data_IF_949176375728
#
_entry.id   IF_949176375728
#
_cell.length_a   1.000
_cell.length_b   1.000
_cell.length_c   1.000
_cell.angle_alpha   90.00
_cell.angle_beta   90.00
_cell.angle_gamma   90.00
#
_symmetry.space_group_name_H-M   'P 1'
#
loop_
_entity.id
_entity.type
_entity.pdbx_description
1 polymer ?
#
# COMPACT_ATOMS: atom_id res chain seq x y z
N UNK A 1 -20.60 7.99 0.54
CA UNK A 1 -19.44 7.19 0.59
C UNK A 1 -18.33 7.10 -0.39
N UNK A 2 -17.03 7.88 -0.48
CA UNK A 2 -16.30 7.93 -1.74
C UNK A 2 -15.43 5.96 -2.34
N UNK A 3 -15.69 5.55 -3.55
CA UNK A 3 -14.84 4.67 -3.57
C UNK A 3 -13.45 5.14 -4.16
N UNK A 4 -12.51 3.65 -4.16
CA UNK A 4 -11.25 3.36 -4.95
C UNK A 4 -11.65 4.43 -6.73
N UNK A 5 -12.72 3.60 -7.27
CA UNK A 5 -12.86 3.98 -8.63
C UNK A 5 -13.05 5.92 -8.74
N UNK A 6 -13.93 6.17 -7.68
CA UNK A 6 -13.79 7.64 -7.53
C UNK A 6 -12.96 8.72 -7.43
N UNK A 7 -11.74 8.05 -6.73
CA UNK A 7 -10.96 9.11 -6.02
C UNK A 7 -10.06 8.88 -7.24
N UNK A 8 -9.82 7.63 -8.11
CA UNK A 8 -9.06 7.36 -9.36
C UNK A 8 -9.29 8.44 -10.67
N UNK A 9 -10.93 8.80 -10.50
CA UNK A 9 -11.28 9.63 -11.66
C UNK A 9 -11.41 10.91 -11.13
N UNK A 10 -11.10 11.39 -10.21
CA UNK A 10 -11.06 12.68 -9.03
C UNK A 10 -9.66 12.78 -9.67
N UNK A 11 -8.50 11.85 -9.39
CA UNK A 11 -6.81 12.37 -9.39
C UNK A 11 -6.84 12.25 -11.22
N UNK A 12 -8.21 12.32 -11.68
CA UNK A 12 -7.28 12.14 -13.63
C UNK A 12 -6.86 11.02 -13.77
N UNK A 13 -6.71 9.92 -13.02
CA UNK A 13 -5.44 8.65 -13.42
C UNK A 13 -6.54 7.48 -13.97
N UNK A 14 -7.95 7.40 -14.01
CA UNK A 14 -8.51 6.72 -15.30
C UNK A 14 -9.93 7.72 -15.27
N UNK A 15 -10.91 7.46 -16.70
CA UNK A 15 -11.97 8.00 -17.27
C UNK A 15 -13.47 7.82 -16.37
N UNK A 16 -14.66 7.79 -16.27
CA UNK A 16 -15.44 7.35 -15.94
C UNK A 16 -15.95 6.11 -16.74
N UNK A 17 -15.47 5.99 -18.09
CA UNK A 17 -15.77 4.80 -18.76
C UNK A 17 -14.65 3.79 -18.77
N UNK A 18 -13.26 3.70 -18.49
CA UNK A 18 -12.92 3.01 -18.02
C UNK A 18 -12.96 2.36 -16.23
N UNK A 19 -13.62 2.95 -15.10
CA UNK A 19 -13.99 2.77 -14.37
C UNK A 19 -15.71 2.04 -14.83
N UNK A 20 -16.26 2.18 -15.82
CA UNK A 20 -17.54 1.32 -16.50
C UNK A 20 -17.20 0.06 -16.62
N UNK A 21 -16.42 -0.22 -17.71
CA UNK A 21 -15.57 -0.93 -18.37
C UNK A 21 -14.80 -2.06 -17.54
N UNK A 22 -14.06 -2.10 -16.34
CA UNK A 22 -13.49 -2.28 -15.28
C UNK A 22 -15.09 -3.12 -14.32
N UNK A 23 -15.82 -2.64 -13.78
CA UNK A 23 -16.75 -2.91 -12.80
C UNK A 23 -17.13 -4.28 -14.26
N UNK A 24 -18.06 -3.85 -15.19
CA UNK A 24 -18.21 -4.67 -15.63
C UNK A 24 -17.46 -6.27 -16.13
N UNK A 25 -15.80 -6.07 -15.84
CA UNK A 25 -15.40 -7.18 -16.03
C UNK A 25 -14.97 -7.80 -14.82
N UNK A 26 -14.94 -7.03 -13.64
CA UNK A 26 -15.18 -7.48 -12.17
C UNK A 26 -16.72 -8.37 -11.45
N UNK A 27 -17.77 -7.89 -12.14
CA UNK A 27 -18.79 -8.81 -12.01
C UNK A 27 -18.91 -10.03 -12.78
N UNK A 28 -18.14 -10.38 -13.68
CA UNK A 28 -17.99 -11.40 -14.72
C UNK A 28 -16.87 -12.42 -14.16
N UNK A 29 -15.95 -12.32 -13.56
CA UNK A 29 -14.72 -12.53 -12.74
C UNK A 29 -14.38 -12.72 -11.38
N UNK A 30 -15.61 -11.90 -10.98
CA UNK A 30 -14.97 -12.12 -9.19
C UNK A 30 -13.61 -11.46 -8.61
N UNK A 31 -13.17 -10.87 -9.92
CA UNK A 31 -11.21 -10.14 -9.32
C UNK A 31 -11.78 -8.98 -8.54
N UNK A 32 -10.52 -8.71 -7.55
CA UNK A 32 -11.00 -6.97 -7.24
C UNK A 32 -10.69 -6.07 -8.22
N UNK A 33 -11.15 -4.52 -8.26
CA UNK A 33 -11.22 -3.59 -9.01
C UNK A 33 -9.96 -3.46 -9.68
N UNK A 34 -9.03 -3.37 -8.09
CA UNK A 34 -7.46 -2.87 -8.37
C UNK A 34 -6.82 -3.75 -9.25
N UNK A 35 -7.03 -4.81 -9.19
CA UNK A 35 -6.51 -5.99 -9.72
C UNK A 35 -6.58 -5.74 -11.17
N UNK A 36 -8.20 -5.30 -12.08
CA UNK A 36 -8.33 -5.66 -13.06
C UNK A 36 -7.65 -4.19 -13.63
N UNK A 37 -7.71 -3.22 -13.28
CA UNK A 37 -7.38 -1.82 -13.47
C UNK A 37 -5.43 -1.81 -13.69
N UNK A 38 -5.35 -2.40 -13.04
CA UNK A 38 -4.25 -2.77 -13.14
C UNK A 38 -3.03 -3.73 -14.23
N UNK A 39 -4.17 -4.82 -14.29
CA UNK A 39 -3.98 -5.66 -15.39
C UNK A 39 -4.39 -5.48 -16.63
N UNK A 40 -5.11 -4.42 -16.60
CA UNK A 40 -5.40 -3.29 -18.25
C UNK A 40 -4.57 -2.28 -18.47
N UNK A 41 -3.14 -2.24 -17.49
CA UNK A 41 -2.17 -0.84 -17.48
C UNK A 41 -2.83 0.49 -17.26
N UNK A 42 -4.42 0.69 -17.24
CA UNK A 42 -4.89 1.90 -16.98
C UNK A 42 -4.37 2.85 -15.68
N UNK A 43 -4.48 2.05 -14.98
CA UNK A 43 -3.21 2.68 -13.49
C UNK A 43 -2.27 1.44 -12.95
N UNK A 44 -1.34 2.36 -12.67
CA UNK A 44 0.29 1.73 -11.94
C UNK A 44 -0.59 1.02 -10.61
N UNK A 45 0.72 -0.09 -9.95
CA UNK A 45 0.61 -0.14 -8.64
C UNK A 45 0.30 1.06 -7.73
N UNK A 46 1.80 1.74 -7.76
CA UNK A 46 1.88 2.98 -6.78
C UNK A 46 0.53 4.24 -6.92
N UNK A 47 -0.40 4.47 -7.98
CA UNK A 47 -1.06 5.07 -8.50
C UNK A 47 -2.81 4.49 -7.72
N UNK A 48 -2.85 3.05 -7.64
CA UNK A 48 -3.64 2.71 -6.73
C UNK A 48 -3.95 2.82 -4.90
N UNK A 49 -2.38 2.39 -5.13
CA UNK A 49 -2.00 2.94 -2.99
C UNK A 49 -2.29 4.02 -2.88
N UNK A 50 -1.85 5.08 -3.41
CA UNK A 50 -2.15 6.61 -3.52
C UNK A 50 -3.38 7.15 -3.32
N UNK A 51 -4.17 6.27 -4.17
CA UNK A 51 -6.11 6.66 -4.07
C UNK A 51 -6.17 5.86 -2.57
N UNK A 52 -6.04 4.22 -2.54
CA UNK A 52 -6.34 3.53 -1.25
C UNK A 52 -5.91 4.81 0.20
N UNK A 53 -4.74 4.61 0.00
CA UNK A 53 -4.50 5.96 1.10
C UNK A 53 -5.08 7.27 1.72
N UNK A 54 -5.50 8.06 0.10
CA UNK A 54 -6.43 9.22 0.62
C UNK A 54 -7.64 8.43 0.74
N UNK A 55 -7.99 7.71 0.83
CA UNK A 55 -9.50 6.79 0.44
C UNK A 55 -9.67 6.65 2.61
N UNK A 56 -8.49 6.45 2.46
CA UNK A 56 -8.61 5.81 4.59
C UNK A 56 -8.19 6.51 5.22
N UNK A 57 -7.64 7.88 4.81
CA UNK A 57 -6.78 8.86 5.44
C UNK A 57 -5.10 8.41 5.84
N UNK A 58 -5.13 7.29 5.37
CA UNK A 58 -3.36 7.07 5.80
C UNK A 58 -2.81 7.68 4.94
N UNK A 59 -0.98 7.81 5.16
CA UNK A 59 0.21 8.23 5.08
C UNK A 59 0.64 7.31 4.17
N UNK A 60 1.20 7.56 2.71
CA UNK A 60 1.54 6.77 1.65
C UNK A 60 2.82 7.79 1.60
N UNK A 61 4.19 6.94 1.03
CA UNK A 61 5.12 7.06 0.95
C UNK A 61 5.67 6.11 -0.09
N UNK A 62 6.13 6.75 -1.04
CA UNK A 62 6.59 5.49 -2.32
C UNK A 62 8.13 4.98 -2.24
N UNK A 63 8.76 5.75 -1.22
CA UNK A 63 10.10 5.51 -1.00
C UNK A 63 10.61 5.44 0.89
N UNK A 64 10.53 4.52 1.32
CA UNK A 64 10.88 4.71 2.64
C UNK A 64 12.58 4.51 3.02
N UNK A 65 12.85 5.51 3.94
CA UNK A 65 14.27 5.31 4.48
C UNK A 65 14.08 4.80 5.71
N UNK A 66 14.97 4.43 5.50
CA UNK A 66 15.29 3.06 6.85
C UNK A 66 16.28 3.60 7.28
N UNK A 67 16.20 4.54 8.59
CA UNK A 67 17.48 4.95 9.29
C UNK A 67 17.66 4.61 10.70
N UNK A 68 18.43 4.03 11.08
CA UNK A 68 18.92 3.92 12.74
C UNK A 68 18.55 2.24 13.15
N UNK A 69 17.96 1.20 11.87
CA UNK A 69 17.30 0.05 12.15
C UNK A 69 17.90 -0.65 13.15
N UNK A 70 19.27 -0.59 13.45
CA UNK A 70 20.26 -1.41 13.99
C UNK A 70 19.42 -1.62 15.68
N UNK A 71 19.47 -0.10 16.00
CA UNK A 71 19.09 0.46 17.57
C UNK A 71 17.67 -0.17 17.98
N UNK A 72 16.86 0.22 16.47
CA UNK A 72 15.15 -0.40 16.07
C UNK A 72 15.25 -2.10 16.77
N UNK A 73 15.93 -2.86 15.92
CA UNK A 73 16.03 -4.08 15.85
C UNK A 73 16.29 -5.23 17.65
N UNK A 74 17.54 -4.09 18.39
CA UNK A 74 17.96 -4.34 19.35
C UNK A 74 16.63 -4.37 20.67
N UNK A 75 15.73 -3.32 20.14
CA UNK A 75 14.80 -2.90 21.36
C UNK A 75 13.28 -3.80 20.94
N UNK A 76 13.27 -4.51 19.85
CA UNK A 76 11.78 -4.68 19.66
C UNK A 76 12.20 -6.49 19.31
N UNK A 77 11.75 -7.57 20.14
CA UNK A 77 12.01 -9.00 20.24
C UNK A 77 11.28 -9.21 18.13
N UNK A 78 12.17 -9.65 17.74
CA UNK A 78 12.07 -10.57 16.59
C UNK A 78 10.60 -11.14 16.41
N UNK A 79 10.58 -12.16 17.55
CA UNK A 79 8.94 -12.60 17.28
C UNK A 79 7.95 -12.06 17.51
N UNK A 80 8.25 -10.59 17.65
CA UNK A 80 7.28 -9.31 17.72
C UNK A 80 6.94 -8.96 16.54
N UNK A 81 7.60 -8.69 15.98
CA UNK A 81 7.96 -8.33 14.17
C UNK A 81 7.33 -9.41 13.45
N UNK A 82 7.92 -10.41 13.62
CA UNK A 82 7.42 -11.43 12.60
C UNK A 82 6.28 -11.68 12.81
N UNK A 83 5.35 -11.77 13.48
CA UNK A 83 4.37 -12.33 14.01
C UNK A 83 2.78 -10.64 13.79
N UNK A 84 3.38 -9.64 13.80
CA UNK A 84 2.70 -8.47 13.71
C UNK A 84 2.98 -8.03 12.33
N UNK A 85 2.09 -7.43 11.38
CA UNK A 85 1.51 -6.91 10.09
C UNK A 85 2.25 -5.04 10.45
N UNK A 86 3.17 -5.23 11.11
CA UNK A 86 3.47 -3.54 11.37
C UNK A 86 4.98 -3.48 11.31
N UNK A 87 5.66 -2.91 10.57
CA UNK A 87 7.39 -2.53 10.22
C UNK A 87 7.33 -0.96 11.46
N UNK A 88 8.35 -0.96 11.98
CA UNK A 88 9.09 -0.10 12.33
C UNK A 88 9.96 0.34 11.36
N UNK A 89 9.82 1.94 11.17
CA UNK A 89 10.57 2.59 9.89
C UNK A 89 11.77 3.52 10.57
N UNK A 90 11.11 4.33 11.42
CA UNK A 90 12.34 4.92 12.34
C UNK A 90 11.68 5.57 13.67
N UNK A 91 12.96 5.63 14.12
CA UNK A 91 13.21 5.79 15.71
C UNK A 91 13.55 7.64 15.81
N UNK A 92 12.38 7.80 16.91
CA UNK A 92 12.52 9.17 16.88
C UNK A 92 12.39 9.51 18.42
N UNK A 93 13.37 10.24 19.31
CA UNK A 93 13.35 10.63 20.61
C UNK A 93 12.31 10.04 21.18
N UNK A 94 12.13 8.69 21.63
CA UNK A 94 11.13 7.55 22.43
C UNK A 94 10.06 7.10 22.27
N UNK A 95 9.53 7.73 20.41
CA UNK A 95 7.92 7.21 19.94
C UNK A 95 8.49 6.55 18.64
N UNK A 96 7.61 5.19 18.69
CA UNK A 96 8.00 4.59 17.41
C UNK A 96 6.79 4.74 16.51
N UNK A 97 7.57 5.28 14.88
CA UNK A 97 6.54 5.54 13.94
C UNK A 97 5.58 4.24 13.29
N UNK A 98 5.00 4.07 13.62
CA UNK A 98 4.19 2.45 13.32
C UNK A 98 3.52 2.87 11.85
N UNK A 99 3.76 1.76 11.02
CA UNK A 99 3.17 2.28 9.54
C UNK A 99 2.59 0.89 9.45
N UNK A 100 0.91 0.75 9.08
CA UNK A 100 0.27 0.19 8.46
C UNK A 100 1.10 -0.48 7.10
N UNK A 101 1.26 -1.11 6.99
CA UNK A 101 1.91 -1.99 5.72
C UNK A 101 0.33 -2.58 4.90
N UNK A 102 -0.41 -1.46 4.83
CA UNK A 102 -1.43 -2.06 3.82
C UNK A 102 -0.92 -2.45 2.45
N UNK A 103 0.21 -1.83 1.80
CA UNK A 103 0.35 -1.89 0.15
C UNK A 103 1.94 -1.76 -0.16
N UNK A 104 2.56 -1.21 0.44
CA UNK A 104 3.78 -1.29 -0.23
C UNK A 104 5.40 -2.00 0.20
N UNK A 105 4.57 -2.62 1.34
CA UNK A 105 6.22 -3.63 2.16
C UNK A 105 6.35 -5.07 1.82
N UNK A 106 5.45 -5.63 1.18
CA UNK A 106 5.38 -7.38 0.91
C UNK A 106 6.29 -7.43 -0.02
N UNK A 107 6.56 -6.59 -1.39
CA UNK A 107 7.19 -7.06 -2.50
C UNK A 107 9.12 -6.54 -2.32
N UNK A 108 9.67 -5.97 -1.17
CA UNK A 108 10.73 -5.48 -1.15
C UNK A 108 11.11 -6.29 0.04
N UNK A 109 10.52 -6.51 1.03
CA UNK A 109 11.02 -7.66 2.34
C UNK A 109 11.28 -8.47 2.27
N UNK A 110 10.30 -9.10 1.65
CA UNK A 110 10.86 -10.60 0.86
C UNK A 110 12.17 -10.98 -0.03
N UNK A 111 12.37 -10.05 -0.10
CA UNK A 111 14.12 -10.06 -0.84
C UNK A 111 15.31 -9.73 0.82
N UNK A 112 14.46 -9.13 1.45
CA UNK A 112 15.72 -8.62 2.68
C UNK A 112 15.71 -9.52 4.01
N UNK A 113 14.23 -10.53 3.96
CA UNK A 113 14.33 -11.36 5.16
C UNK A 113 14.76 -12.55 4.62
N UNK A 114 15.46 -12.95 3.17
CA UNK A 114 15.89 -14.69 2.91
C UNK A 114 16.99 -14.73 2.93
N UNK A 115 17.86 -13.62 3.26
CA UNK A 115 19.46 -13.94 3.78
C UNK A 115 19.59 -13.75 5.30
#
# INVERSE_FOLDING_TARGET
MKTLGDILIEEGIISEKDLEDSLKVQKKNNLPLSHIIQKKGIAGEADILRALSKLYQLEFREKLEFTGMEEIFLQIPLKLIQKSRIVPFSLSKKQFELLYPILLIYIRWMTLVTF
#
